data_IF_285779221504
#
_entry.id   IF_285779221504
#
_cell.length_a   1.000
_cell.length_b   1.000
_cell.length_c   1.000
_cell.angle_alpha   90.00
_cell.angle_beta   90.00
_cell.angle_gamma   90.00
#
_symmetry.space_group_name_H-M   'P 1'
#
loop_
_entity.id
_entity.type
_entity.pdbx_description
1 polymer ?
#
# COMPACT_ATOMS: atom_id res chain seq x y z
N UNK A 1 -23.42 24.47 49.34
CA UNK A 1 -22.19 23.42 49.63
C UNK A 1 -21.69 23.01 48.70
N UNK A 2 -20.57 23.34 47.79
CA UNK A 2 -20.05 22.22 46.12
C UNK A 2 -19.34 21.51 46.52
N UNK A 3 -19.35 19.92 45.96
CA UNK A 3 -18.68 19.26 46.15
C UNK A 3 -17.41 19.56 44.71
N UNK A 4 -16.00 19.42 44.66
CA UNK A 4 -15.22 19.49 43.66
C UNK A 4 -15.12 18.32 43.38
N UNK A 5 -15.44 17.65 42.34
CA UNK A 5 -14.54 16.80 41.90
C UNK A 5 -13.28 16.64 41.30
N UNK A 6 -12.38 16.35 42.01
CA UNK A 6 -10.60 16.62 41.35
C UNK A 6 -10.84 15.88 39.82
N UNK A 7 -10.55 16.79 38.65
CA UNK A 7 -9.97 16.20 37.51
C UNK A 7 -8.73 15.49 37.88
N UNK A 8 -8.60 14.00 37.86
CA UNK A 8 -7.06 13.38 37.62
C UNK A 8 -6.92 13.83 36.10
N UNK A 9 -5.65 14.56 35.56
CA UNK A 9 -5.24 14.81 34.74
C UNK A 9 -4.06 13.49 34.53
N UNK A 10 -4.90 12.37 33.55
CA UNK A 10 -3.95 11.33 33.28
C UNK A 10 -2.73 12.01 32.42
N UNK A 11 -1.58 12.66 32.57
CA UNK A 11 -0.64 12.96 32.31
C UNK A 11 0.00 11.66 31.21
N UNK A 12 -0.39 11.31 29.77
CA UNK A 12 0.64 9.91 29.76
C UNK A 12 1.47 10.73 29.04
N UNK A 13 2.74 10.19 30.00
CA UNK A 13 4.29 10.28 29.22
C UNK A 13 4.38 9.10 28.23
N UNK A 14 4.46 9.64 27.04
CA UNK A 14 4.92 8.88 26.04
C UNK A 14 6.51 8.62 26.33
N UNK A 15 6.65 7.05 26.75
CA UNK A 15 7.61 6.05 26.69
C UNK A 15 8.35 6.20 26.01
N UNK A 16 9.01 6.77 25.75
CA UNK A 16 10.08 6.99 24.77
C UNK A 16 11.20 5.52 24.83
N UNK A 17 10.55 4.96 23.31
CA UNK A 17 11.48 3.95 23.29
C UNK A 17 12.74 3.83 23.25
N UNK A 18 13.73 2.88 24.43
CA UNK A 18 14.45 3.32 25.05
C UNK A 18 15.81 2.20 23.98
N UNK A 19 15.35 1.72 23.04
CA UNK A 19 16.12 0.81 21.82
C UNK A 19 16.25 2.25 21.30
N UNK A 20 18.55 1.85 20.58
CA UNK A 20 19.58 2.96 19.84
C UNK A 20 18.29 2.62 18.31
N UNK A 21 18.10 3.51 17.75
CA UNK A 21 17.73 3.71 16.43
C UNK A 21 18.49 2.93 15.55
N UNK A 22 17.97 2.49 14.44
CA UNK A 22 19.38 1.84 13.50
C UNK A 22 19.63 2.36 12.36
N UNK A 23 20.68 2.58 12.09
CA UNK A 23 21.37 3.35 11.18
C UNK A 23 21.77 3.08 9.87
N UNK A 24 21.42 3.98 8.72
CA UNK A 24 21.54 3.23 7.32
C UNK A 24 22.81 3.97 6.64
N UNK A 25 23.61 3.86 6.89
CA UNK A 25 24.81 4.63 6.30
C UNK A 25 25.18 4.58 4.59
N UNK A 26 24.65 3.04 3.63
CA UNK A 26 24.55 2.83 2.68
C UNK A 26 22.81 3.66 1.81
N UNK A 27 22.25 4.12 2.74
CA UNK A 27 21.07 5.14 2.32
C UNK A 27 21.22 6.49 2.02
N UNK A 28 22.40 6.56 1.10
CA UNK A 28 22.65 8.06 0.26
C UNK A 28 22.60 8.32 -0.80
N UNK A 29 22.45 9.36 -1.46
CA UNK A 29 21.76 9.75 -2.67
C UNK A 29 22.39 9.64 -3.76
N UNK A 30 23.93 8.89 -3.64
CA UNK A 30 24.75 8.99 -4.50
C UNK A 30 24.64 7.25 -4.69
N UNK A 31 23.97 6.58 -4.04
CA UNK A 31 23.41 5.35 -4.62
C UNK A 31 22.24 4.79 -5.55
N UNK A 32 21.60 6.19 -5.25
CA UNK A 32 20.39 6.12 -5.65
C UNK A 32 20.34 6.64 -7.83
N UNK A 33 19.74 6.99 -8.13
CA UNK A 33 18.27 5.37 -8.60
C UNK A 33 19.49 4.56 -8.82
N UNK A 34 18.27 3.34 -8.02
CA UNK A 34 18.83 2.05 -8.59
C UNK A 34 17.55 1.52 -9.83
N UNK A 35 18.67 0.77 -11.28
CA UNK A 35 17.75 0.24 -12.04
C UNK A 35 17.86 -1.10 -11.93
N UNK A 36 17.78 -1.71 -10.85
CA UNK A 36 16.77 -2.63 -10.57
C UNK A 36 15.48 -3.07 -11.17
N UNK A 37 14.98 -3.90 -11.14
CA UNK A 37 13.38 -4.20 -11.63
C UNK A 37 13.00 -4.66 -13.04
N UNK A 38 11.94 -4.31 -13.47
CA UNK A 38 11.64 -4.25 -14.63
C UNK A 38 10.56 -3.14 -15.39
N UNK A 39 10.15 -3.42 -17.11
CA UNK A 39 9.72 -2.55 -17.59
C UNK A 39 8.75 -3.43 -18.49
N UNK A 40 7.72 -3.01 -19.04
CA UNK A 40 6.60 -3.08 -20.08
C UNK A 40 6.85 -1.85 -20.82
N UNK A 41 6.50 -1.97 -22.56
CA UNK A 41 6.23 -1.04 -23.27
C UNK A 41 4.74 -0.86 -23.24
N UNK A 42 4.18 0.46 -22.82
CA UNK A 42 2.82 0.29 -23.32
C UNK A 42 2.49 0.93 -24.46
N UNK A 43 1.28 0.31 -25.25
CA UNK A 43 1.12 0.99 -26.58
C UNK A 43 1.05 2.04 -26.98
N UNK A 44 0.92 2.90 -26.23
CA UNK A 44 1.47 4.39 -26.39
C UNK A 44 2.79 4.75 -26.09
N UNK A 45 3.54 4.05 -26.02
CA UNK A 45 5.18 4.12 -25.78
C UNK A 45 5.82 4.12 -24.36
N UNK A 46 4.58 4.49 -23.18
CA UNK A 46 4.81 4.38 -22.26
C UNK A 46 5.69 3.29 -21.52
N UNK A 47 6.91 3.66 -20.72
CA UNK A 47 7.29 2.41 -19.74
C UNK A 47 6.64 2.30 -18.44
N UNK A 48 6.10 1.25 -18.11
CA UNK A 48 5.56 0.76 -16.78
C UNK A 48 6.36 -0.28 -16.01
N UNK A 49 6.69 0.52 -14.87
CA UNK A 49 7.78 -0.27 -14.12
C UNK A 49 6.84 -1.08 -13.03
N UNK A 50 8.00 -2.24 -12.73
CA UNK A 50 7.34 -3.22 -11.86
C UNK A 50 8.76 -3.97 -11.32
N UNK A 51 7.92 -4.85 -10.03
CA UNK A 51 9.28 -5.60 -10.08
C UNK A 51 8.63 -6.89 -9.39
N UNK A 52 9.13 -8.19 -10.02
CA UNK A 52 8.34 -9.73 -9.83
C UNK A 52 8.56 -10.16 -8.41
N UNK A 53 8.10 -10.73 -7.49
CA UNK A 53 8.21 -11.83 -6.73
C UNK A 53 7.53 -13.38 -6.97
N UNK A 54 8.64 -14.06 -6.34
CA UNK A 54 7.90 -15.37 -6.34
C UNK A 54 8.27 -16.19 -5.19
N UNK A 55 6.74 -16.71 -4.34
CA UNK A 55 7.08 -17.03 -3.04
C UNK A 55 6.46 -18.14 -2.99
N UNK A 56 6.32 -18.82 -1.36
CA UNK A 56 5.24 -19.73 -0.84
C UNK A 56 4.90 -19.18 0.14
N UNK A 57 3.84 -19.29 -0.04
CA UNK A 57 2.53 -18.82 1.21
C UNK A 57 1.73 -20.10 1.82
N UNK A 58 2.04 -19.57 3.30
CA UNK A 58 1.51 -20.86 4.01
C UNK A 58 0.33 -20.30 4.42
N UNK A 59 -1.12 -21.21 4.04
CA UNK A 59 -2.50 -20.61 4.47
C UNK A 59 -2.92 -21.20 6.05
N UNK A 60 -3.74 -20.50 6.58
CA UNK A 60 -4.30 -20.97 7.77
C UNK A 60 -5.23 -22.15 7.70
N UNK A 61 -5.68 -22.11 6.62
CA UNK A 61 -6.50 -23.44 6.23
C UNK A 61 -5.88 -24.32 4.79
N UNK A 62 -6.38 -25.38 4.80
CA UNK A 62 -6.25 -26.43 4.13
C UNK A 62 -6.71 -26.42 2.48
N UNK A 63 -5.73 -26.04 1.69
CA UNK A 63 -6.38 -25.68 0.49
C UNK A 63 -7.10 -27.01 -0.43
N UNK A 64 -8.46 -26.95 -0.54
CA UNK A 64 -9.23 -28.37 -1.10
C UNK A 64 -9.24 -27.90 -3.06
N UNK A 65 -9.00 -26.93 -2.91
CA UNK A 65 -9.09 -26.73 -4.40
C UNK A 65 -8.03 -26.07 -4.99
N UNK A 66 -7.29 -26.04 -6.31
CA UNK A 66 -6.35 -25.50 -6.62
C UNK A 66 -4.87 -25.78 -6.33
N UNK A 67 -4.63 -26.52 -5.23
CA UNK A 67 -2.82 -26.68 -5.18
C UNK A 67 -2.00 -26.18 -5.85
N UNK A 68 -2.18 -26.74 -6.66
CA UNK A 68 -0.89 -26.39 -8.67
C UNK A 68 -1.47 -25.60 -9.28
N UNK A 69 -2.39 -24.16 -9.07
CA UNK A 69 -2.24 -23.36 -9.58
C UNK A 69 -1.68 -22.26 -9.42
N UNK A 70 -0.89 -21.34 -9.88
CA UNK A 70 0.19 -20.44 -9.77
C UNK A 70 -1.36 -18.63 -9.61
N UNK A 71 -1.11 -18.41 -8.15
CA UNK A 71 -1.58 -17.32 -7.37
C UNK A 71 -1.11 -15.84 -7.84
N UNK A 72 -1.54 -15.17 -8.54
CA UNK A 72 -0.85 -13.63 -8.81
C UNK A 72 -2.02 -12.83 -8.70
N UNK A 73 -0.96 -12.13 -7.86
CA UNK A 73 -1.34 -10.70 -7.00
C UNK A 73 -0.87 -9.43 -7.51
N UNK A 74 -1.17 -8.57 -7.95
CA UNK A 74 -1.17 -7.48 -8.07
C UNK A 74 -1.02 -6.25 -7.10
N UNK A 75 0.01 -5.61 -6.67
CA UNK A 75 0.23 -4.25 -5.64
C UNK A 75 0.24 -2.87 -6.20
N UNK A 76 -0.38 -2.51 -5.72
CA UNK A 76 -0.14 -0.93 -5.95
C UNK A 76 0.37 -0.38 -4.88
N UNK A 77 1.50 0.42 -4.31
CA UNK A 77 1.68 0.80 -3.03
C UNK A 77 1.70 2.00 -2.88
N UNK A 78 1.79 2.50 -1.72
CA UNK A 78 1.14 3.96 -1.61
C UNK A 78 2.22 5.25 -1.99
N UNK A 79 2.26 6.44 -1.55
CA UNK A 79 3.40 7.24 -1.53
C UNK A 79 4.29 7.44 -0.75
N UNK A 80 5.56 7.25 -0.72
CA UNK A 80 6.41 7.48 -1.78
C UNK A 80 6.87 6.21 -2.05
N UNK A 81 6.47 5.15 -2.09
CA UNK A 81 6.69 4.03 -2.26
C UNK A 81 6.44 3.19 -4.05
N UNK A 82 8.16 2.84 -4.24
CA UNK A 82 8.21 2.23 -5.37
C UNK A 82 7.89 0.80 -5.47
N UNK A 83 8.66 0.16 -6.68
CA UNK A 83 8.68 -1.08 -6.83
C UNK A 83 9.66 -1.56 -5.23
N UNK A 84 10.19 -1.37 -4.96
CA UNK A 84 10.84 -2.11 -3.57
C UNK A 84 9.89 -1.77 -2.40
N UNK A 85 9.09 -1.39 -2.31
CA UNK A 85 7.64 -1.59 -1.31
C UNK A 85 7.14 -3.28 -1.46
N UNK A 86 7.70 -4.11 -0.70
CA UNK A 86 7.46 -4.91 -0.50
C UNK A 86 7.66 -5.84 1.05
N UNK A 87 6.84 -6.70 1.33
CA UNK A 87 6.69 -7.41 2.77
C UNK A 87 8.10 -8.18 3.51
N UNK A 88 8.66 -7.43 4.11
CA UNK A 88 9.71 -8.23 4.74
C UNK A 88 9.44 -9.95 5.23
N UNK A 89 8.83 -10.52 4.93
CA UNK A 89 8.75 -11.95 4.73
C UNK A 89 9.28 -12.83 3.39
N UNK A 90 8.51 -11.76 2.53
CA UNK A 90 8.88 -12.00 0.84
C UNK A 90 10.02 -12.13 0.63
N UNK A 91 10.55 -10.96 1.53
CA UNK A 91 12.44 -10.83 0.90
C UNK A 91 13.18 -12.07 1.82
N UNK A 92 12.71 -12.46 2.72
CA UNK A 92 13.51 -13.28 3.81
C UNK A 92 13.26 -14.89 3.36
N UNK A 93 12.14 -15.15 2.44
CA UNK A 93 11.50 -16.03 1.64
C UNK A 93 12.48 -16.41 0.54
N UNK A 94 13.18 -15.16 0.34
CA UNK A 94 13.57 -15.31 -0.96
C UNK A 94 15.59 -15.50 -0.77
N UNK A 95 15.88 -15.00 0.33
CA UNK A 95 17.22 -15.18 0.64
C UNK A 95 17.43 -16.38 1.40
N UNK A 96 16.03 -17.20 2.14
CA UNK A 96 16.42 -18.45 2.31
C UNK A 96 16.02 -19.70 1.27
N UNK A 97 15.34 -19.03 0.33
CA UNK A 97 15.83 -19.86 -0.61
C UNK A 97 16.80 -19.99 -1.32
N UNK A 98 18.15 -19.31 -1.32
CA UNK A 98 19.47 -19.58 -1.67
C UNK A 98 20.20 -20.13 -0.63
N UNK A 99 19.51 -20.20 0.48
CA UNK A 99 20.62 -20.77 1.49
C UNK A 99 20.32 -22.02 2.32
N UNK A 100 18.52 -22.44 2.11
CA UNK A 100 18.42 -23.72 2.56
C UNK A 100 17.29 -24.10 2.32
N UNK A 101 16.83 -25.50 2.31
CA UNK A 101 15.72 -26.33 2.63
C UNK A 101 14.52 -25.94 3.38
N UNK A 102 13.43 -25.11 3.22
CA UNK A 102 12.28 -24.81 4.60
C UNK A 102 11.75 -25.93 5.79
N UNK A 103 12.36 -25.03 7.33
CA UNK A 103 12.12 -26.19 7.78
C UNK A 103 10.96 -26.01 8.57
N UNK A 104 10.23 -27.42 8.00
CA UNK A 104 9.02 -27.93 8.33
C UNK A 104 9.01 -27.94 9.51
N UNK A 105 7.53 -27.49 10.13
CA UNK A 105 7.09 -27.05 11.44
C UNK A 105 6.77 -28.45 11.78
N UNK A 106 7.78 -28.68 13.08
CA UNK A 106 7.84 -30.12 13.60
C UNK A 106 6.55 -30.89 13.87
N UNK A 107 5.49 -30.50 13.67
CA UNK A 107 4.21 -31.22 14.17
C UNK A 107 3.70 -31.65 12.50
N UNK A 108 3.74 -31.61 11.45
CA UNK A 108 3.17 -31.70 10.29
C UNK A 108 4.33 -32.63 9.14
N UNK A 109 3.37 -33.88 8.40
CA UNK A 109 3.96 -34.19 7.42
C UNK A 109 4.30 -33.33 6.34
N UNK A 110 5.41 -33.77 5.52
CA UNK A 110 5.79 -33.53 4.23
C UNK A 110 4.52 -33.28 3.49
N UNK A 111 3.19 -34.68 3.17
CA UNK A 111 2.49 -34.12 2.80
C UNK A 111 1.34 -33.39 3.07
N UNK A 112 1.53 -33.21 4.47
CA UNK A 112 0.20 -32.51 5.04
C UNK A 112 0.83 -30.83 4.55
N UNK A 113 1.57 -30.13 4.72
CA UNK A 113 2.70 -28.99 4.26
C UNK A 113 2.08 -28.96 2.66
N UNK A 114 1.81 -29.87 1.92
CA UNK A 114 1.82 -29.43 0.70
C UNK A 114 -0.09 -28.85 0.69
N UNK A 115 -0.96 -29.11 1.69
CA UNK A 115 -2.00 -29.06 1.28
C UNK A 115 -2.18 -27.53 2.13
N UNK A 116 -1.32 -27.11 2.03
CA UNK A 116 -1.51 -25.75 2.85
C UNK A 116 -0.63 -24.45 2.04
N UNK A 117 0.22 -25.08 0.86
CA UNK A 117 1.31 -24.57 0.87
C UNK A 117 0.68 -23.97 -0.62
N UNK A 118 0.39 -22.86 -0.90
CA UNK A 118 0.58 -21.78 -2.17
C UNK A 118 1.90 -21.36 -3.10
N UNK A 119 1.83 -21.32 -4.39
CA UNK A 119 3.05 -20.66 -5.17
C UNK A 119 2.04 -18.86 -5.05
N UNK A 120 2.75 -18.02 -5.05
CA UNK A 120 2.49 -16.51 -5.48
C UNK A 120 3.96 -15.97 -6.34
N UNK A 121 2.92 -15.01 -6.91
CA UNK A 121 3.54 -14.42 -7.94
C UNK A 121 2.67 -12.94 -7.56
N UNK A 122 3.73 -12.60 -7.15
CA UNK A 122 3.61 -10.77 -6.34
C UNK A 122 3.97 -10.07 -7.69
N UNK A 123 3.48 -9.32 -8.28
CA UNK A 123 4.04 -8.12 -8.97
C UNK A 123 3.77 -6.51 -8.31
N UNK A 124 4.76 -6.08 -8.04
CA UNK A 124 5.05 -4.50 -7.32
C UNK A 124 4.89 -3.82 -8.13
N UNK A 125 3.53 -3.00 -8.69
CA UNK A 125 3.62 -1.95 -9.93
C UNK A 125 3.88 -0.91 -9.41
N UNK A 126 4.78 0.28 -10.18
CA UNK A 126 4.97 1.38 -9.93
C UNK A 126 4.23 2.30 -11.36
N UNK A 127 3.25 3.17 -10.18
CA UNK A 127 2.11 4.16 -10.79
C UNK A 127 3.10 5.12 -11.71
N UNK A 128 2.08 5.75 -12.28
CA UNK A 128 2.84 6.61 -13.41
C UNK A 128 3.74 7.70 -13.19
N UNK A 129 4.94 7.58 -13.60
CA UNK A 129 5.84 8.98 -13.30
C UNK A 129 7.15 8.46 -11.70
N UNK A 130 6.77 7.43 -11.13
CA UNK A 130 7.20 6.52 -10.05
C UNK A 130 8.05 5.46 -10.13
N UNK A 131 9.34 5.42 -10.01
CA UNK A 131 10.22 4.61 -10.20
C UNK A 131 10.92 4.72 -11.67
N UNK A 132 10.69 3.36 -12.03
CA UNK A 132 10.88 3.10 -13.87
C UNK A 132 9.69 3.45 -14.53
N UNK A 133 8.64 3.54 -14.15
CA UNK A 133 7.15 4.15 -15.00
C UNK A 133 7.68 5.66 -15.81
N UNK A 134 6.99 5.51 -16.58
CA UNK A 134 7.17 7.14 -17.55
C UNK A 134 6.24 8.25 -17.09
N UNK A 135 6.70 9.29 -16.67
CA UNK A 135 5.65 10.08 -16.18
C UNK A 135 4.69 10.64 -16.90
N UNK A 136 3.16 10.16 -16.68
CA UNK A 136 2.16 10.91 -17.32
C UNK A 136 1.00 11.68 -16.35
N UNK A 137 -0.09 12.04 -16.75
CA UNK A 137 -1.23 12.65 -16.21
C UNK A 137 -2.25 11.72 -16.66
N UNK A 138 -2.15 11.09 -15.84
CA UNK A 138 -2.92 9.69 -15.72
C UNK A 138 -4.09 9.76 -14.60
N UNK A 139 -5.34 9.53 -14.84
CA UNK A 139 -6.43 9.63 -13.74
C UNK A 139 -5.91 8.10 -13.38
N UNK A 140 -6.89 7.98 -12.22
CA UNK A 140 -6.55 6.90 -11.25
C UNK A 140 -7.66 5.88 -12.33
N UNK A 141 -8.50 6.28 -12.79
CA UNK A 141 -9.03 5.21 -13.84
C UNK A 141 -8.24 5.17 -15.05
N UNK A 142 -7.78 5.98 -15.51
CA UNK A 142 -7.14 5.78 -16.74
C UNK A 142 -5.58 5.07 -16.60
N UNK A 143 -5.44 4.89 -15.10
CA UNK A 143 -4.09 4.18 -14.48
C UNK A 143 -4.98 2.66 -14.97
N UNK A 144 -6.03 2.22 -14.65
CA UNK A 144 -6.53 0.34 -14.67
C UNK A 144 -6.13 0.47 -16.24
N UNK A 145 -6.54 0.69 -17.34
CA UNK A 145 -5.75 0.66 -18.72
C UNK A 145 -4.69 -0.08 -18.71
N UNK A 146 -3.60 1.06 -17.98
CA UNK A 146 -1.99 0.27 -18.14
C UNK A 146 -1.85 -1.08 -17.50
N UNK A 147 -2.86 -1.27 -16.16
CA UNK A 147 -2.80 -2.46 -15.85
C UNK A 147 -3.21 -3.43 -16.66
N UNK A 148 -4.54 -3.29 -16.79
CA UNK A 148 -5.03 -4.10 -18.31
C UNK A 148 -3.80 -4.48 -18.87
N UNK A 149 -3.14 -3.73 -19.57
CA UNK A 149 -1.95 -3.95 -20.15
C UNK A 149 -1.20 -4.77 -20.30
N UNK A 150 -0.39 -4.54 -19.25
CA UNK A 150 0.36 -5.10 -18.17
C UNK A 150 -0.29 -7.03 -18.10
N UNK A 151 -1.00 -6.93 -17.45
CA UNK A 151 -2.02 -8.47 -17.33
C UNK A 151 -1.57 -8.53 -18.85
N UNK A 152 -2.41 -8.13 -20.07
CA UNK A 152 -2.59 -8.63 -21.70
C UNK A 152 -0.72 -9.05 -21.78
N UNK A 153 0.13 -8.46 -21.57
CA UNK A 153 1.53 -9.12 -21.79
C UNK A 153 1.93 -10.13 -20.91
N UNK A 154 1.60 -10.04 -19.99
CA UNK A 154 2.11 -10.87 -19.17
C UNK A 154 1.51 -12.34 -19.39
N UNK A 155 0.41 -12.35 -19.85
CA UNK A 155 -0.42 -13.33 -20.21
C UNK A 155 -1.46 -14.16 -18.41
N UNK A 156 -1.71 -13.26 -17.76
CA UNK A 156 -2.65 -12.43 -17.10
C UNK A 156 -4.20 -12.87 -17.06
N UNK A 157 -5.01 -13.98 -17.14
CA UNK A 157 -6.01 -13.80 -17.20
C UNK A 157 -7.07 -13.38 -16.00
N UNK A 158 -6.61 -13.81 -14.97
CA UNK A 158 -7.13 -12.96 -13.55
C UNK A 158 -6.23 -13.14 -12.35
N UNK A 159 -6.40 -12.35 -11.61
CA UNK A 159 -5.76 -12.13 -10.53
C UNK A 159 -6.26 -11.15 -9.25
N UNK A 160 -5.69 -11.11 -8.19
CA UNK A 160 -6.19 -10.27 -6.87
C UNK A 160 -5.22 -8.89 -7.13
N UNK A 161 -5.77 -8.09 -6.17
CA UNK A 161 -5.39 -6.74 -6.11
C UNK A 161 -5.14 -6.43 -4.56
N UNK A 162 -3.91 -5.68 -4.18
CA UNK A 162 -3.55 -5.21 -2.91
C UNK A 162 -3.40 -3.80 -3.24
N UNK A 163 -3.94 -2.87 -2.85
CA UNK A 163 -3.97 -1.46 -3.23
C UNK A 163 -3.81 -0.84 -1.33
N UNK A 164 -2.43 -0.04 -1.25
CA UNK A 164 -2.09 0.31 0.16
C UNK A 164 -2.15 1.93 0.15
N UNK A 165 -2.85 2.74 1.07
CA UNK A 165 -2.14 3.71 1.48
C UNK A 165 -2.72 4.92 -0.31
N UNK A 166 -1.66 5.50 -0.99
CA UNK A 166 -2.28 6.50 -1.90
C UNK A 166 -2.60 5.49 -3.00
N UNK A 167 -2.25 4.64 -3.31
CA UNK A 167 -2.23 2.86 -4.16
C UNK A 167 -3.75 2.80 -4.49
N UNK A 168 -4.59 3.36 -2.80
CA UNK A 168 -6.23 2.83 -2.34
C UNK A 168 -7.17 3.15 -3.97
N UNK A 169 -6.88 4.45 -4.16
CA UNK A 169 -7.84 5.17 -5.28
C UNK A 169 -7.33 4.61 -6.80
N UNK A 170 -6.46 4.39 -6.88
CA UNK A 170 -5.97 3.34 -7.90
C UNK A 170 -6.35 2.26 -8.32
N UNK A 171 -6.43 1.49 -6.67
CA UNK A 171 -6.93 -0.13 -6.93
C UNK A 171 -8.37 -0.26 -7.51
N UNK A 172 -9.23 0.88 -6.18
CA UNK A 172 -10.45 0.83 -6.39
C UNK A 172 -10.74 1.48 -7.59
N UNK A 173 -9.97 2.04 -8.56
CA UNK A 173 -10.28 2.31 -9.91
C UNK A 173 -10.18 1.03 -10.96
N UNK A 174 -9.42 0.19 -10.57
CA UNK A 174 -8.84 -0.87 -11.17
C UNK A 174 -9.85 -1.75 -10.68
N UNK A 175 -10.25 -2.33 -9.58
CA UNK A 175 -11.60 -3.07 -9.09
C UNK A 175 -13.31 -2.40 -9.91
N UNK A 176 -12.87 -1.58 -9.79
CA UNK A 176 -14.38 -0.70 -11.09
C UNK A 176 -14.39 -0.93 -12.21
N UNK A 177 -13.00 -0.69 -12.87
CA UNK A 177 -12.67 -0.87 -13.98
C UNK A 177 -12.64 -2.69 -14.71
N UNK A 178 -11.90 -3.17 -13.98
CA UNK A 178 -11.22 -4.39 -14.59
C UNK A 178 -12.00 -5.74 -13.25
N UNK A 179 -12.98 -5.17 -12.72
CA UNK A 179 -13.94 -6.11 -11.75
C UNK A 179 -14.97 -6.26 -12.88
N UNK A 180 -15.49 -5.76 -13.64
CA UNK A 180 -16.62 -5.64 -14.59
C UNK A 180 -16.03 -7.02 -15.52
N UNK A 181 -17.03 -7.99 -15.22
CA UNK A 181 -17.61 -9.30 -16.05
C UNK A 181 -17.91 -9.00 -17.79
N UNK A 182 -16.68 -9.09 -19.02
CA UNK A 182 -17.34 -8.27 -20.14
C UNK A 182 -19.05 -9.42 -20.49
N UNK A 183 -18.69 -10.36 -20.32
CA UNK A 183 -20.15 -11.59 -20.46
C UNK A 183 -20.37 -12.52 -19.24
N UNK A 184 -21.42 -12.83 -19.25
CA UNK A 184 -22.02 -13.93 -18.11
C UNK A 184 -21.18 -14.83 -17.83
N UNK A 185 -19.93 -15.40 -18.51
CA UNK A 185 -19.32 -16.48 -18.63
C UNK A 185 -17.63 -16.64 -18.33
N UNK A 186 -17.61 -15.39 -18.16
CA UNK A 186 -16.17 -14.85 -17.87
C UNK A 186 -15.62 -14.22 -16.60
N UNK A 187 -14.55 -14.52 -16.21
CA UNK A 187 -14.39 -14.32 -14.82
C UNK A 187 -13.84 -12.94 -15.40
N UNK A 188 -13.83 -12.37 -14.09
CA UNK A 188 -13.28 -10.66 -14.71
C UNK A 188 -11.62 -10.63 -14.18
N UNK A 189 -11.13 -9.54 -14.41
CA UNK A 189 -9.59 -9.70 -14.70
C UNK A 189 -8.98 -9.09 -13.20
N UNK A 190 -9.88 -8.58 -12.88
CA UNK A 190 -9.61 -8.44 -10.74
C UNK A 190 -10.74 -9.01 -10.26
N UNK A 191 -10.13 -10.29 -9.77
CA UNK A 191 -11.31 -11.29 -8.81
C UNK A 191 -11.22 -10.60 -7.37
N UNK A 192 -10.27 -10.20 -6.52
CA UNK A 192 -10.52 -9.75 -5.81
C UNK A 192 -9.38 -8.51 -5.67
N UNK A 193 -9.92 -7.68 -4.08
CA UNK A 193 -9.48 -6.40 -4.04
C UNK A 193 -9.13 -6.21 -2.93
N UNK A 194 -7.92 -6.11 -1.98
CA UNK A 194 -7.75 -5.78 -0.44
C UNK A 194 -7.44 -4.07 -0.91
N UNK A 195 -8.16 -3.33 -0.04
CA UNK A 195 -7.68 -2.07 0.05
C UNK A 195 -7.23 -1.54 1.70
N UNK A 196 -6.32 -1.76 1.99
CA UNK A 196 -5.64 -1.11 3.09
C UNK A 196 -5.07 -0.02 2.95
N UNK A 197 -5.35 0.66 4.68
CA UNK A 197 -5.15 2.24 4.88
C UNK A 197 -5.62 3.31 3.84
N UNK A 198 -6.96 3.01 3.26
CA UNK A 198 -6.95 4.23 1.67
C UNK A 198 -6.94 5.18 1.93
N UNK A 199 -7.32 5.90 1.14
CA UNK A 199 -7.01 7.19 0.88
C UNK A 199 -9.10 6.78 0.04
N UNK A 200 -9.83 7.49 1.05
CA UNK A 200 -11.29 7.77 0.11
C UNK A 200 -11.04 8.99 -0.67
N UNK A 201 -12.78 9.36 -1.28
CA UNK A 201 -13.22 10.64 -2.14
C UNK A 201 -13.09 11.83 -1.11
N UNK A 202 -12.58 13.00 -1.45
CA UNK A 202 -12.72 14.17 -0.88
C UNK A 202 -13.94 14.47 -0.15
N UNK A 203 -14.86 14.26 -0.73
CA UNK A 203 -15.99 14.33 0.41
C UNK A 203 -16.77 13.71 1.20
N UNK A 204 -15.89 13.01 1.84
CA UNK A 204 -15.87 12.11 3.06
C UNK A 204 -16.43 12.44 4.30
N UNK A 205 -17.65 12.03 4.73
CA UNK A 205 -18.06 13.09 6.35
C UNK A 205 -16.96 12.68 6.79
N UNK A 206 -16.20 13.68 7.98
CA UNK A 206 -15.40 13.61 9.11
C UNK A 206 -13.63 13.08 8.47
N UNK A 207 -13.53 13.18 7.08
CA UNK A 207 -12.10 12.85 6.50
C UNK A 207 -10.93 12.99 7.27
N UNK A 208 -10.86 14.44 7.95
CA UNK A 208 -10.03 14.80 8.80
C UNK A 208 -9.75 14.97 9.84
N UNK A 209 -10.45 14.20 10.38
CA UNK A 209 -11.32 14.24 12.14
C UNK A 209 -9.94 14.13 12.62
N UNK A 210 -9.39 13.26 12.87
CA UNK A 210 -8.53 12.85 13.60
C UNK A 210 -6.60 12.92 13.11
N UNK A 211 -6.93 13.58 12.36
CA UNK A 211 -5.27 14.07 11.75
C UNK A 211 -4.97 15.54 12.59
N UNK A 212 -3.57 15.31 12.59
CA UNK A 212 -2.91 16.45 12.96
C UNK A 212 -3.19 17.67 12.17
N UNK A 213 -2.97 18.96 12.55
CA UNK A 213 -3.24 20.46 11.81
C UNK A 213 -2.46 20.41 10.91
N UNK A 214 -1.28 19.84 10.36
CA UNK A 214 -0.73 20.15 9.10
C UNK A 214 -1.18 19.52 8.12
N UNK A 215 -1.70 18.04 8.71
CA UNK A 215 -2.51 17.00 7.54
C UNK A 215 -3.68 17.48 7.33
N UNK A 216 -4.58 18.12 8.33
CA UNK A 216 -5.82 18.81 7.65
C UNK A 216 -5.36 20.05 6.88
N UNK A 217 -4.57 20.51 7.14
CA UNK A 217 -4.23 21.64 6.23
C UNK A 217 -3.74 21.11 4.73
N UNK A 218 -2.66 19.89 4.53
CA UNK A 218 -2.62 19.57 3.45
C UNK A 218 -4.04 19.12 2.77
N UNK A 219 -4.73 18.47 3.27
CA UNK A 219 -6.01 18.07 3.06
C UNK A 219 -6.60 19.45 2.28
N UNK A 220 -6.74 19.75 3.02
CA UNK A 220 -7.68 21.56 2.43
C UNK A 220 -7.14 22.28 1.18
N UNK A 221 -6.00 21.80 1.25
CA UNK A 221 -5.30 22.53 -0.03
C UNK A 221 -5.61 21.53 -1.65
N UNK A 222 -5.47 20.10 -1.43
CA UNK A 222 -5.62 19.31 -2.55
C UNK A 222 -7.48 19.73 -3.13
N UNK A 223 -8.29 20.52 -3.12
CA UNK A 223 -9.15 21.29 -3.43
C UNK A 223 -8.72 22.08 -3.10
N UNK A 224 -8.39 23.48 -2.89
CA UNK A 224 -8.45 24.81 -2.52
C UNK A 224 -6.70 25.42 -3.51
N UNK A 225 -6.07 24.65 -3.24
CA UNK A 225 -4.66 25.53 -4.20
C UNK A 225 -3.67 24.37 -3.98
N UNK A 226 -3.96 23.84 -4.85
CA UNK A 226 -2.60 22.71 -5.63
C UNK A 226 -1.16 23.00 -5.63
N UNK A 227 -1.18 24.32 -6.11
CA UNK A 227 0.13 25.00 -6.61
C UNK A 227 0.56 25.62 -4.32
N UNK A 228 0.65 25.10 -4.00
CA UNK A 228 0.85 25.77 -2.59
C UNK A 228 1.31 24.13 -1.93
N UNK A 229 0.15 23.16 -2.48
CA UNK A 229 0.79 22.19 -1.95
C UNK A 229 1.73 21.47 -2.54
N UNK A 230 2.31 21.74 -4.11
CA UNK A 230 3.34 21.47 -4.58
C UNK A 230 4.33 22.22 -4.40
N UNK A 231 4.51 22.87 -3.35
CA UNK A 231 5.87 24.01 -2.90
C UNK A 231 6.34 23.29 -1.59
N UNK A 232 5.17 22.80 -1.04
CA UNK A 232 5.27 22.34 0.22
C UNK A 232 6.33 21.21 -0.26
N UNK A 233 5.47 20.00 -1.25
CA UNK A 233 6.00 18.48 -1.66
C UNK A 233 7.45 18.89 -2.10
N UNK A 234 7.70 20.20 -2.83
CA UNK A 234 9.29 20.18 -3.09
C UNK A 234 9.96 20.15 -2.09
N UNK A 235 9.54 21.47 -1.08
CA UNK A 235 9.96 21.45 0.61
C UNK A 235 10.87 20.42 0.93
N UNK A 236 9.74 19.40 1.16
CA UNK A 236 10.19 18.13 1.90
C UNK A 236 11.00 16.94 1.29
N UNK A 237 10.42 16.86 -0.20
CA UNK A 237 11.31 16.26 -1.43
C UNK A 237 13.08 16.44 -0.53
N UNK A 238 12.99 18.09 -0.57
CA UNK A 238 14.69 18.36 -0.82
C UNK A 238 14.88 18.16 0.26
N UNK A 239 14.27 18.05 1.61
CA UNK A 239 14.94 17.59 2.87
C UNK A 239 15.43 16.31 2.85
N UNK A 240 14.06 15.46 2.36
CA UNK A 240 15.17 14.08 1.92
C UNK A 240 15.86 13.95 0.98
N UNK A 241 16.24 14.83 -0.05
CA UNK A 241 17.41 14.58 -0.78
C UNK A 241 18.62 14.82 0.55
N UNK A 242 18.67 15.76 1.00
CA UNK A 242 19.47 16.04 2.45
C UNK A 242 19.75 15.32 3.18
N UNK A 243 18.73 14.74 3.89
CA UNK A 243 19.29 13.63 5.17
C UNK A 243 17.85 13.01 5.23
N UNK A 244 17.86 11.82 4.59
CA UNK A 244 16.71 10.70 4.31
C UNK A 244 16.23 10.50 5.44
N UNK A 245 17.31 9.89 6.23
CA UNK A 245 16.87 9.22 7.67
C UNK A 245 16.19 10.13 8.58
N UNK A 246 16.79 11.33 8.46
CA UNK A 246 16.13 12.17 9.73
C UNK A 246 14.99 13.34 9.30
N UNK A 247 14.41 13.02 7.68
CA UNK A 247 13.40 13.21 6.99
C UNK A 247 12.20 12.23 7.44
N UNK A 248 12.59 11.22 7.27
CA UNK A 248 11.77 9.92 8.06
C UNK A 248 11.04 9.86 8.51
N UNK A 249 12.19 10.02 9.55
CA UNK A 249 11.81 10.29 11.22
C UNK A 249 10.89 11.12 11.41
N UNK A 250 11.19 12.41 11.02
CA UNK A 250 10.41 13.52 11.60
C UNK A 250 8.94 13.69 11.08
N UNK A 251 8.80 13.16 9.45
CA UNK A 251 7.81 13.09 8.95
C UNK A 251 6.65 12.05 9.84
N UNK A 252 7.23 11.44 10.74
CA UNK A 252 6.84 10.33 11.28
C UNK A 252 6.49 10.87 12.81
N UNK A 253 6.88 12.04 13.26
CA UNK A 253 6.39 12.55 14.77
C UNK A 253 5.59 12.33 14.99
N UNK A 254 4.13 12.23 14.39
CA UNK A 254 2.83 12.40 14.84
C UNK A 254 2.35 10.92 14.66
N UNK A 255 2.95 10.12 14.19
CA UNK A 255 2.58 8.39 13.92
C UNK A 255 2.09 7.74 14.92
N UNK A 256 0.70 7.42 14.81
CA UNK A 256 0.42 6.39 15.94
C UNK A 256 1.45 5.43 16.73
N UNK A 257 1.34 5.04 17.89
CA UNK A 257 2.03 4.11 18.85
C UNK A 257 2.58 2.67 17.99
N UNK A 258 1.86 2.04 17.53
CA UNK A 258 1.65 1.03 17.14
C UNK A 258 2.61 0.77 15.59
N UNK A 259 2.18 2.62 14.94
CA UNK A 259 3.51 1.90 13.63
C UNK A 259 4.65 2.63 14.17
N UNK A 260 4.93 2.75 15.11
CA UNK A 260 6.81 3.18 15.88
C UNK A 260 6.58 1.83 16.04
N UNK A 261 6.30 1.30 16.77
CA UNK A 261 6.38 -0.19 17.47
C UNK A 261 6.63 -1.02 15.84
N UNK A 262 5.74 -1.36 15.02
CA UNK A 262 5.98 -1.90 13.73
C UNK A 262 7.20 -1.93 13.11
N UNK A 263 7.97 -0.34 13.00
CA UNK A 263 8.93 -0.09 12.65
C UNK A 263 9.90 -0.97 13.53
N UNK A 264 9.88 -0.77 14.99
CA UNK A 264 11.28 -1.17 15.51
C UNK A 264 10.92 -2.44 15.91
N UNK A 265 9.89 -3.26 15.41
CA UNK A 265 9.81 -4.61 15.33
C UNK A 265 10.10 -5.56 14.02
N UNK A 266 9.56 -5.21 12.75
CA UNK A 266 9.84 -5.69 11.78
C UNK A 266 10.89 -4.66 10.76
N UNK A 267 12.02 -5.71 11.02
CA UNK A 267 13.46 -4.86 10.03
C UNK A 267 12.86 -4.78 8.90
N UNK A 268 13.55 -4.02 8.35
CA UNK A 268 13.91 -3.26 7.06
C UNK A 268 12.25 -2.85 6.78
N UNK A 269 11.18 -2.26 7.61
CA UNK A 269 9.85 -1.67 7.00
C UNK A 269 10.70 -0.22 6.85
N UNK A 270 11.23 0.15 7.72
CA UNK A 270 12.26 2.05 7.62
C UNK A 270 12.76 1.80 6.59
N UNK A 271 13.56 1.38 5.93
CA UNK A 271 14.70 0.89 5.53
C UNK A 271 13.90 1.11 4.23
N UNK A 272 13.04 0.05 4.28
CA UNK A 272 12.25 0.28 2.21
C UNK A 272 11.61 1.31 2.20
N UNK A 273 10.89 2.04 2.85
CA UNK A 273 10.17 3.57 3.13
C UNK A 273 10.91 4.57 2.62
N UNK A 274 12.61 4.53 3.15
CA UNK A 274 13.55 5.34 2.72
C UNK A 274 13.99 5.10 1.09
N UNK A 275 14.38 3.60 0.64
CA UNK A 275 15.19 3.43 0.12
C UNK A 275 13.75 4.04 -1.09
N UNK A 276 12.70 3.58 -0.78
CA UNK A 276 11.53 4.18 -2.16
C UNK A 276 11.50 5.95 -2.24
N UNK A 277 11.98 6.51 -1.20
CA UNK A 277 11.65 8.12 -1.22
C UNK A 277 13.16 8.13 -1.87
N UNK A 278 14.45 8.16 -1.82
CA UNK A 278 15.39 8.28 -1.96
C UNK A 278 15.50 7.41 -3.84
N UNK A 279 14.87 6.75 -4.38
CA UNK A 279 14.71 6.23 -5.53
C UNK A 279 14.00 6.96 -6.36
N UNK A 280 12.63 7.44 -6.07
CA UNK A 280 11.77 8.81 -6.58
C UNK A 280 12.25 10.07 -6.20
N UNK A 281 13.00 10.19 -5.57
CA UNK A 281 13.84 11.95 -5.73
C UNK A 281 14.45 11.96 -6.12
N UNK A 282 15.54 11.09 -6.05
CA UNK A 282 16.96 11.11 -7.05
C UNK A 282 16.65 11.08 -8.58
N UNK A 283 15.33 9.88 -9.07
CA UNK A 283 15.03 10.54 -10.45
C UNK A 283 14.28 12.03 -10.72
N UNK A 284 14.08 13.06 -9.87
CA UNK A 284 13.55 14.17 -9.93
C UNK A 284 11.84 13.83 -10.14
N UNK A 285 11.37 12.94 -9.72
CA UNK A 285 9.94 12.42 -10.11
C UNK A 285 8.67 13.57 -9.06
N UNK A 286 9.76 14.00 -8.05
CA UNK A 286 8.33 15.07 -7.37
C UNK A 286 6.73 15.49 -8.05
N UNK A 287 7.01 15.86 -9.25
CA UNK A 287 6.10 16.16 -10.02
C UNK A 287 4.83 15.26 -10.05
N UNK A 288 5.36 13.83 -10.24
CA UNK A 288 4.35 12.78 -9.50
C UNK A 288 3.65 12.55 -8.89
N UNK A 289 4.30 13.33 -7.60
CA UNK A 289 3.23 13.42 -5.81
C UNK A 289 2.45 14.69 -6.31
N UNK A 290 3.44 15.92 -6.63
CA UNK A 290 2.46 16.97 -6.75
C UNK A 290 1.26 16.64 -8.13
N UNK A 291 1.41 15.74 -8.67
CA UNK A 291 0.01 15.83 -10.11
C UNK A 291 -0.58 14.46 -9.22
N UNK A 292 -0.33 13.81 -8.34
CA UNK A 292 -1.12 12.75 -7.75
C UNK A 292 -2.04 13.68 -6.38
N UNK A 293 -1.87 14.61 -5.72
CA UNK A 293 -2.40 15.57 -4.59
C UNK A 293 -3.34 16.36 -5.31
N UNK A 294 -2.93 16.69 -6.57
CA UNK A 294 -4.04 17.46 -7.13
C UNK A 294 -5.42 16.14 -7.71
N UNK A 295 -4.95 14.77 -7.92
CA UNK A 295 -6.21 14.10 -8.07
C UNK A 295 -7.43 13.93 -6.99
N UNK A 296 -6.36 13.97 -6.19
CA UNK A 296 -7.10 13.79 -4.45
C UNK A 296 -8.45 14.56 -4.16
N UNK A 297 -7.72 15.67 -4.74
CA UNK A 297 -9.42 16.33 -4.04
C UNK A 297 -10.29 17.11 -5.10
N UNK A 298 -10.50 15.62 -6.48
CA UNK A 298 -10.95 15.70 -7.76
C UNK A 298 -12.38 14.71 -7.78
N UNK A 299 -12.90 15.17 -8.46
CA UNK A 299 -13.70 14.15 -8.71
C UNK A 299 -12.84 13.06 -9.71
N UNK A 300 -12.58 11.54 -9.08
CA UNK A 300 -12.61 10.42 -9.38
C UNK A 300 -12.81 10.10 -10.66
N UNK A 301 -14.28 10.26 -11.50
CA UNK A 301 -14.43 9.61 -12.71
C UNK A 301 -14.89 8.27 -12.61
N UNK A 302 -15.22 7.86 -11.23
CA UNK A 302 -15.76 6.34 -10.97
C UNK A 302 -16.93 6.81 -9.29
N UNK A 303 -17.77 5.91 -9.38
CA UNK A 303 -18.47 5.62 -8.37
C UNK A 303 -18.19 4.79 -7.36
N UNK A 304 -17.90 4.46 -5.92
CA UNK A 304 -17.46 3.28 -5.62
C UNK A 304 -18.85 2.06 -5.47
N UNK A 305 -19.85 2.95 -5.51
CA UNK A 305 -21.04 1.86 -5.42
C UNK A 305 -21.32 1.17 -6.73
N UNK A 306 -20.85 1.65 -7.66
CA UNK A 306 -20.53 0.97 -8.93
C UNK A 306 -19.34 -0.21 -9.22
N UNK A 307 -18.42 -0.03 -8.40
CA UNK A 307 -17.60 -1.34 -8.02
C UNK A 307 -18.94 -2.36 -7.93
N UNK A 308 -18.74 -3.71 -9.02
CA UNK A 308 -20.53 -4.40 -9.02
C UNK A 308 -19.43 -5.73 -8.54
N UNK A 309 -20.58 -6.52 -8.58
CA UNK A 309 -20.26 -8.01 -7.84
C UNK A 309 -18.84 -8.90 -8.51
N UNK A 310 -18.80 -8.52 -9.55
CA UNK A 310 -17.50 -9.80 -10.25
C UNK A 310 -16.35 -9.48 -9.74
N UNK A 311 -16.34 -8.39 -8.62
CA UNK A 311 -15.04 -8.55 -7.80
C UNK A 311 -15.48 -8.01 -6.35
N UNK A 312 -14.70 -9.44 -5.42
CA UNK A 312 -14.65 -8.93 -3.76
C UNK A 312 -13.68 -8.08 -3.35
N UNK A 313 -14.45 -7.23 -2.79
CA UNK A 313 -13.17 -6.30 -2.17
C UNK A 313 -13.65 -6.40 -0.47
N UNK A 314 -12.15 -5.95 -0.09
CA UNK A 314 -11.89 -5.95 1.43
C UNK A 314 -11.20 -5.02 1.97
N UNK A 315 -12.16 -4.16 2.56
CA UNK A 315 -10.92 -3.23 3.48
C UNK A 315 -10.34 -3.73 4.82
N UNK A 316 -9.34 -3.39 4.75
CA UNK A 316 -8.44 -3.31 5.98
C UNK A 316 -7.96 -2.13 6.46
N UNK A 317 -7.98 -1.16 8.12
CA UNK A 317 -8.11 -0.36 7.87
C UNK A 317 -7.74 -0.25 9.75
N UNK A 318 -6.34 0.38 10.24
CA UNK A 318 -6.14 0.45 11.90
C UNK A 318 -7.11 1.49 12.83
N UNK A 319 -7.57 1.67 13.40
CA UNK A 319 -8.79 2.55 14.42
C UNK A 319 -8.19 4.01 14.51
N UNK A 320 -6.73 3.59 14.84
CA UNK A 320 -5.55 4.81 14.98
C UNK A 320 -5.35 5.59 14.17
N UNK A 321 -5.18 4.95 12.84
CA UNK A 321 -4.65 5.65 11.37
C UNK A 321 -5.15 6.88 11.53
N UNK A 322 -3.92 8.07 11.91
CA UNK A 322 -3.77 9.83 12.05
C UNK A 322 -3.75 10.18 10.29
N UNK A 323 -3.46 9.62 9.30
CA UNK A 323 -3.06 9.83 8.19
C UNK A 323 -3.66 9.60 6.92
N UNK A 324 -4.30 8.24 7.10
CA UNK A 324 -5.61 8.36 6.58
C UNK A 324 -6.88 7.53 7.37
N UNK A 325 -7.34 8.42 7.82
CA UNK A 325 -8.77 8.69 9.09
C UNK A 325 -9.11 7.08 8.68
N UNK A 326 -10.26 6.49 9.89
CA UNK A 326 -10.74 5.50 10.03
C UNK A 326 -11.79 5.93 9.47
N UNK A 327 -12.59 6.96 9.61
CA UNK A 327 -13.74 7.74 8.12
C UNK A 327 -13.15 7.41 6.95
N UNK A 328 -12.42 7.09 6.18
CA UNK A 328 -12.38 6.81 5.12
C UNK A 328 -12.40 5.47 5.10
N UNK A 329 -11.46 4.64 5.87
CA UNK A 329 -12.02 3.68 5.63
C UNK A 329 -13.27 2.65 5.71
N UNK A 330 -14.10 3.08 6.97
CA UNK A 330 -15.35 3.06 6.75
C UNK A 330 -15.96 3.31 5.30
N UNK A 331 -16.00 4.84 5.59
CA UNK A 331 -16.96 5.29 4.28
C UNK A 331 -16.61 3.92 2.92
N UNK A 332 -15.55 3.83 2.94
CA UNK A 332 -14.80 2.83 1.17
C UNK A 332 -15.95 1.42 1.36
N UNK A 333 -15.75 0.68 2.84
CA UNK A 333 -16.81 -0.32 2.88
C UNK A 333 -18.09 0.14 2.83
N UNK A 334 -18.67 0.85 3.67
CA UNK A 334 -19.55 0.91 3.15
C UNK A 334 -20.18 1.59 2.00
N UNK A 335 -19.51 2.48 0.71
CA UNK A 335 -20.07 2.57 -0.14
C UNK A 335 -20.24 1.66 -1.24
N UNK A 336 -19.42 0.26 -1.36
CA UNK A 336 -18.67 -0.91 -1.94
C UNK A 336 -20.04 -2.06 -1.78
N UNK A 337 -20.94 -2.33 -2.85
CA UNK A 337 -22.17 -3.48 -2.42
C UNK A 337 -20.90 -4.58 -1.89
N UNK A 338 -21.75 -5.24 -0.70
CA UNK A 338 -20.82 -6.86 -0.01
C UNK A 338 -19.16 -6.55 -0.12
N UNK A 339 -18.60 -5.17 -0.02
CA UNK A 339 -17.77 -5.54 0.41
C UNK A 339 -17.30 -5.67 2.25
N UNK A 340 -16.32 -6.99 2.48
CA UNK A 340 -16.43 -6.98 3.99
C UNK A 340 -15.00 -5.91 4.29
N UNK A 341 -15.00 -5.61 5.73
CA UNK A 341 -14.16 -5.22 6.39
C UNK A 341 -13.70 -5.41 7.32
N UNK A 342 -12.02 -5.21 7.94
CA UNK A 342 -11.74 -5.23 8.77
C UNK A 342 -10.92 -4.12 9.08
N UNK A 343 -11.30 -3.92 10.48
CA UNK A 343 -11.23 -2.87 11.31
C UNK A 343 -10.44 -2.98 12.80
N UNK A 344 -9.71 -3.13 12.80
CA UNK A 344 -8.25 -2.82 13.90
C UNK A 344 -8.01 -2.26 14.68
N UNK A 345 -7.98 -2.94 16.10
CA UNK A 345 -8.13 -1.71 17.05
C UNK A 345 -6.75 -1.84 17.25
N UNK A 346 -5.98 -0.61 17.65
CA UNK A 346 -5.09 -0.34 18.58
C UNK A 346 -3.90 -0.42 17.36
N UNK A 347 -4.42 -0.52 16.14
CA UNK A 347 -3.39 -0.03 14.47
C UNK A 347 -3.60 1.26 13.68
N UNK A 348 -2.60 1.83 13.54
CA UNK A 348 -2.44 2.54 13.00
C UNK A 348 -2.16 2.55 11.40
N UNK A 349 -1.69 3.32 10.47
CA UNK A 349 -1.13 3.21 9.12
C UNK A 349 -0.74 1.86 8.64
N UNK A 350 -0.19 1.35 9.52
CA UNK A 350 1.02 0.21 9.18
C UNK A 350 0.73 -0.74 9.38
N UNK A 351 -0.51 -0.65 9.56
CA UNK A 351 -1.13 -2.56 10.14
C UNK A 351 -0.76 -3.61 8.84
N UNK A 352 -0.67 -2.55 7.77
CA UNK A 352 -0.38 -4.05 6.37
C UNK A 352 0.71 -4.94 6.71
N UNK A 353 1.70 -4.44 7.32
CA UNK A 353 2.81 -5.59 7.72
C UNK A 353 2.54 -6.21 9.07
N UNK A 354 1.39 -6.15 9.55
CA UNK A 354 1.38 -6.78 11.04
C UNK A 354 0.16 -8.02 10.42
N UNK A 355 -0.89 -7.84 9.67
CA UNK A 355 -1.75 -8.59 8.61
C UNK A 355 -1.54 -8.84 7.36
N UNK A 356 -0.47 -8.95 7.57
CA UNK A 356 -0.05 -9.35 5.71
C UNK A 356 -0.46 -10.91 5.35
N UNK A 357 0.18 -11.76 6.44
CA UNK A 357 -0.57 -13.40 6.21
C UNK A 357 -2.21 -13.43 5.86
N UNK A 358 -2.91 -12.88 7.16
CA UNK A 358 -4.45 -12.50 6.66
C UNK A 358 -4.98 -12.29 5.45
N UNK A 359 -4.27 -10.96 4.65
CA UNK A 359 -4.63 -10.43 3.63
C UNK A 359 -4.12 -10.89 2.38
N UNK A 360 -3.21 -11.77 2.28
CA UNK A 360 -2.76 -12.69 1.17
C UNK A 360 -3.82 -14.29 1.28
N UNK A 361 -3.99 -14.68 2.76
CA UNK A 361 -4.98 -15.95 3.20
C UNK A 361 -6.19 -15.46 1.95
N UNK A 362 -7.16 -14.56 2.54
CA UNK A 362 -7.72 -13.58 1.85
C UNK A 362 -8.28 -13.55 0.12
N UNK A 363 -7.07 -13.45 -0.09
CA UNK A 363 -6.70 -12.88 -1.85
C UNK A 363 -6.29 -14.41 -2.46
N UNK A 364 -6.11 -15.29 -2.20
CA UNK A 364 -6.07 -16.82 -2.60
C UNK A 364 -6.91 -17.80 -2.46
N UNK A 365 -7.85 -17.71 -0.91
CA UNK A 365 -8.56 -18.63 -0.59
C UNK A 365 -10.56 -18.33 -1.29
#
# INVERSE_FOLDING_TARGET
MGKFYSKQTNIWTKSRSTKELPVYPHLTISNFPKNEGETIILKDGRSLGFKEYNFKHITQHPITNNLNKEHVILLIPGLPCTRFFCHPQVLSSLEFHQQQEPKIPNNMSTESLNSYTLQIKLYVLERPGIGLSTFAKRSFLEFSQDIKEFCDQKKIENCSLIAYSAGGPYGLAAAYSLGKSTDNSSKPLITKAAIISSIAPYNVPNLTSNMPLKLKFAWWLTKNWTGLLSLIARMESNAVMKDPVKASREGRSDAPQSDIECIENLKGVEEMFIESSLEMYSRGQIETECYEYSLWGKDWGFQLNEISGGVKCKVWHGEEDSGTTISMGKYIALQIPGCEASFVEEKGHLLYFEVWNDIVDWLVT
#
